data_IF_573351127439
#
_entry.id   IF_573351127439
#
_cell.length_a   1.000
_cell.length_b   1.000
_cell.length_c   1.000
_cell.angle_alpha   90.00
_cell.angle_beta   90.00
_cell.angle_gamma   90.00
#
_symmetry.space_group_name_H-M   'P 1'
#
loop_
_entity.id
_entity.type
_entity.pdbx_description
1 polymer ?
#
# COMPACT_ATOMS: atom_id res chain seq x y z
N UNK A 1 -3.39 5.16 11.17
CA UNK A 1 -3.23 3.55 9.86
C UNK A 1 -3.70 4.07 8.66
N UNK A 2 -4.51 5.28 8.15
CA UNK A 2 -4.21 5.86 7.15
C UNK A 2 -3.41 6.00 6.26
N UNK A 3 -1.97 7.02 7.28
CA UNK A 3 -0.77 6.93 6.65
C UNK A 3 0.04 6.06 6.62
N UNK A 4 -0.21 4.69 7.35
CA UNK A 4 0.82 3.61 7.57
C UNK A 4 0.61 3.07 5.73
N UNK A 5 -1.02 3.03 5.44
CA UNK A 5 -0.86 1.77 4.68
C UNK A 5 -0.97 2.70 3.27
N UNK A 6 -1.18 3.90 2.99
CA UNK A 6 -0.81 4.85 2.16
C UNK A 6 0.61 4.78 2.03
N UNK A 7 1.14 5.38 2.97
CA UNK A 7 2.95 5.50 2.48
C UNK A 7 3.55 4.36 2.55
N UNK A 8 3.15 3.12 2.84
CA UNK A 8 4.06 2.08 2.72
C UNK A 8 3.67 1.38 1.16
N UNK A 9 2.01 1.92 0.53
CA UNK A 9 1.61 1.70 -0.97
C UNK A 9 2.86 2.55 -1.49
N UNK A 10 2.51 4.01 -1.47
CA UNK A 10 2.93 4.50 -2.34
C UNK A 10 4.84 4.15 -2.41
N UNK A 11 5.69 3.87 -1.39
CA UNK A 11 6.78 3.71 -0.83
C UNK A 11 7.22 2.43 -2.28
N UNK A 12 6.31 1.65 -2.10
CA UNK A 12 6.81 0.45 -3.03
C UNK A 12 5.95 0.71 -4.39
N UNK A 13 5.52 1.69 -4.73
CA UNK A 13 4.85 2.47 -5.92
C UNK A 13 6.23 2.78 -6.19
N UNK A 14 6.98 3.43 -5.75
CA UNK A 14 8.05 4.30 -6.22
C UNK A 14 9.13 3.19 -6.38
N UNK A 15 9.40 2.16 -5.77
CA UNK A 15 10.50 1.55 -5.86
C UNK A 15 10.24 0.20 -6.71
N UNK A 16 8.88 -0.09 -7.26
CA UNK A 16 8.81 -1.23 -8.20
C UNK A 16 8.97 -1.42 -9.34
N UNK A 17 8.70 0.61 -10.08
CA UNK A 17 9.13 0.64 -11.62
C UNK A 17 10.72 0.47 -11.76
N UNK A 18 11.77 1.47 -10.42
CA UNK A 18 12.95 1.35 -10.74
C UNK A 18 13.89 -0.21 -10.62
N UNK A 19 13.00 -0.94 -9.46
CA UNK A 19 13.56 -2.67 -9.36
C UNK A 19 13.27 -3.24 -10.74
N UNK A 20 12.13 -3.08 -11.56
CA UNK A 20 11.50 -3.89 -12.95
C UNK A 20 13.01 -3.21 -13.93
N UNK A 21 13.36 -1.83 -14.15
CA UNK A 21 13.86 -1.76 -14.76
C UNK A 21 16.01 -2.25 -14.37
N UNK A 22 16.08 -1.74 -13.25
CA UNK A 22 17.43 -2.17 -12.98
C UNK A 22 17.70 -3.70 -12.95
N UNK A 23 17.06 -4.49 -12.43
CA UNK A 23 17.01 -5.81 -12.47
C UNK A 23 16.41 -6.77 -13.71
N UNK A 24 15.12 -6.05 -14.31
CA UNK A 24 15.07 -6.43 -15.71
C UNK A 24 14.88 -6.26 -17.15
N UNK A 25 15.91 -5.11 -16.61
CA UNK A 25 15.85 -4.22 -18.47
C UNK A 25 14.94 -3.78 -18.81
N UNK A 26 13.30 -3.09 -17.98
CA UNK A 26 12.30 -2.31 -18.65
C UNK A 26 12.15 -1.40 -19.16
N UNK A 27 11.81 -1.10 -20.22
CA UNK A 27 11.45 0.53 -20.05
C UNK A 27 10.52 1.19 -19.46
N UNK A 28 10.87 2.20 -19.60
CA UNK A 28 10.34 3.73 -18.57
C UNK A 28 8.50 3.18 -19.21
N UNK A 29 8.51 2.71 -19.86
CA UNK A 29 7.26 2.43 -20.55
C UNK A 29 6.45 1.51 -20.19
N UNK A 30 7.08 -0.10 -19.93
CA UNK A 30 6.62 -0.97 -19.56
C UNK A 30 6.83 -1.00 -17.99
N UNK A 31 7.16 -0.33 -17.32
CA UNK A 31 7.45 0.00 -15.92
C UNK A 31 6.26 1.14 -15.59
N UNK A 32 5.67 1.55 -16.16
CA UNK A 32 4.75 2.89 -15.78
C UNK A 32 3.54 2.04 -16.49
N UNK A 33 3.53 1.20 -17.03
CA UNK A 33 2.01 0.22 -17.09
C UNK A 33 1.78 -0.89 -16.31
N UNK A 34 2.73 -1.42 -15.38
CA UNK A 34 2.27 -1.92 -13.98
C UNK A 34 1.44 -0.53 -13.30
N UNK A 35 2.19 0.78 -13.00
CA UNK A 35 1.43 2.08 -12.05
C UNK A 35 -0.45 1.85 -12.34
N UNK A 36 -0.19 2.06 -14.08
CA UNK A 36 -1.81 2.21 -13.82
C UNK A 36 -2.52 0.65 -13.76
N UNK A 37 -1.90 -0.85 -13.95
CA UNK A 37 -2.55 -1.77 -13.45
C UNK A 37 -3.10 -2.05 -11.90
N UNK A 38 -2.02 -0.95 -11.20
CA UNK A 38 -2.50 -0.75 -9.49
C UNK A 38 -3.89 0.12 -9.22
N UNK A 39 -3.68 1.44 -10.33
CA UNK A 39 -4.44 2.07 -10.04
C UNK A 39 -5.90 1.49 -10.44
N UNK A 40 -5.81 0.71 -11.53
CA UNK A 40 -7.07 0.04 -11.99
C UNK A 40 -7.62 -0.78 -10.91
N UNK A 41 -7.00 -1.79 -9.95
CA UNK A 41 -7.47 -2.68 -9.56
C UNK A 41 -7.99 -1.08 -7.92
N UNK A 42 -6.68 -0.59 -7.68
CA UNK A 42 -7.13 0.47 -6.43
C UNK A 42 -9.08 0.68 -7.04
N UNK A 43 -9.32 1.07 -8.21
CA UNK A 43 -10.17 1.57 -8.50
C UNK A 43 -11.42 0.83 -8.22
N UNK A 44 -11.57 -0.77 -8.46
CA UNK A 44 -12.14 -1.56 -8.23
C UNK A 44 -12.43 -2.07 -6.74
N UNK A 45 -11.49 -1.70 -6.06
CA UNK A 45 -11.62 -2.34 -4.82
C UNK A 45 -12.45 -0.87 -4.28
N UNK A 46 -12.19 0.40 -4.37
CA UNK A 46 -12.91 1.52 -3.85
C UNK A 46 -14.39 1.59 -4.29
N UNK A 47 -14.88 1.00 -5.36
CA UNK A 47 -16.19 0.49 -5.81
C UNK A 47 -16.69 -0.70 -5.20
N UNK A 48 -16.20 -1.72 -5.10
CA UNK A 48 -16.61 -2.84 -4.16
C UNK A 48 -16.92 -2.22 -2.87
N UNK A 49 -16.03 -1.59 -2.37
CA UNK A 49 -16.06 -0.96 -1.02
C UNK A 49 -17.64 -0.03 -0.53
N UNK A 50 -17.60 0.79 -1.90
CA UNK A 50 -18.73 1.73 -2.25
C UNK A 50 -19.99 1.02 -1.75
N UNK A 51 -20.08 -0.31 -2.28
CA UNK A 51 -21.33 -1.23 -2.34
C UNK A 51 -21.53 -1.99 -0.82
N UNK A 52 -20.96 -1.96 0.02
CA UNK A 52 -20.59 -2.96 1.48
C UNK A 52 -21.91 -1.83 2.22
N UNK A 53 -23.06 -2.11 2.58
CA UNK A 53 -23.52 -1.17 3.47
C UNK A 53 -23.93 -1.58 4.85
N UNK A 54 -23.88 -3.53 4.87
CA UNK A 54 -24.11 -3.73 6.21
C UNK A 54 -22.38 -3.69 7.14
N UNK A 55 -22.95 -3.10 8.62
CA UNK A 55 -22.30 -2.42 9.58
C UNK A 55 -20.88 -3.66 10.05
N UNK A 56 -21.26 -5.02 9.92
CA UNK A 56 -19.59 -6.13 9.98
C UNK A 56 -19.32 -6.04 8.59
N UNK A 57 -19.65 -5.33 7.45
CA UNK A 57 -18.63 -5.42 6.11
C UNK A 57 -17.86 -3.93 6.09
N UNK A 58 -18.28 -3.13 6.50
CA UNK A 58 -18.15 -1.90 7.27
C UNK A 58 -16.93 -1.56 7.71
N UNK A 59 -16.97 -2.70 8.91
CA UNK A 59 -15.63 -2.89 10.00
C UNK A 59 -14.36 -4.12 9.41
N UNK A 60 -15.22 -4.62 8.49
CA UNK A 60 -14.32 -6.05 8.33
C UNK A 60 -13.02 -5.26 7.05
N UNK A 61 -13.93 -4.32 6.09
CA UNK A 61 -13.20 -3.81 4.79
C UNK A 61 -11.41 -3.56 5.01
N UNK A 62 -11.64 -2.70 6.33
CA UNK A 62 -9.90 -2.10 6.60
C UNK A 62 -9.18 -3.23 6.69
N UNK A 63 -9.71 -4.48 7.22
CA UNK A 63 -8.97 -5.27 8.05
C UNK A 63 -8.58 -6.08 7.02
N UNK A 64 -9.70 -6.45 5.94
CA UNK A 64 -9.10 -7.55 4.66
C UNK A 64 -8.23 -6.46 3.83
N UNK A 65 -8.61 -5.70 3.35
CA UNK A 65 -7.97 -4.83 2.77
C UNK A 65 -6.35 -4.70 2.86
N UNK A 66 -6.36 -4.69 4.12
CA UNK A 66 -4.71 -4.14 4.63
C UNK A 66 -4.32 -5.58 4.29
N UNK A 67 -4.71 -6.71 4.44
CA UNK A 67 -4.43 -7.89 4.98
C UNK A 67 -3.53 -8.69 2.95
N UNK A 68 -4.50 -8.05 2.05
CA UNK A 68 -4.28 -8.19 0.82
C UNK A 68 -3.77 -7.02 -0.12
N UNK A 69 -3.43 -5.80 0.52
CA UNK A 69 -2.41 -5.14 -0.06
C UNK A 69 -0.81 -5.92 0.48
N UNK A 70 -0.98 -6.45 1.84
CA UNK A 70 0.27 -6.98 2.76
C UNK A 70 0.75 -8.44 1.68
N UNK A 71 -0.04 -8.92 1.64
CA UNK A 71 0.02 -10.16 0.74
C UNK A 71 0.55 -10.23 -0.84
N UNK A 72 -0.25 -9.03 -1.37
CA UNK A 72 -0.35 -8.38 -3.12
C UNK A 72 1.51 -7.31 -3.13
N UNK A 73 1.90 -6.84 -2.08
CA UNK A 73 2.75 -6.23 -1.64
C UNK A 73 4.44 -7.49 -1.64
N UNK A 74 3.90 -8.44 -0.79
CA UNK A 74 4.72 -9.21 -0.44
C UNK A 74 4.88 -9.87 -1.69
N UNK A 75 4.16 -10.66 -2.56
CA UNK A 75 4.23 -11.07 -4.07
C UNK A 75 5.24 -10.67 -4.71
N UNK A 76 5.88 -8.99 -4.77
CA UNK A 76 6.29 -8.21 -5.61
C UNK A 76 8.05 -8.54 -5.23
N UNK A 77 8.01 -9.27 -3.87
CA UNK A 77 9.26 -9.51 -3.51
C UNK A 77 9.97 -10.25 -5.06
N UNK A 78 9.47 -11.29 -5.28
CA UNK A 78 10.69 -13.02 -6.09
C UNK A 78 11.01 -11.90 -7.44
N UNK A 79 9.75 -10.82 -7.68
CA UNK A 79 10.79 -10.22 -8.76
C UNK A 79 11.84 -9.13 -8.75
N UNK A 80 12.56 -8.95 -7.25
CA UNK A 80 13.55 -8.54 -7.28
C UNK A 80 14.91 -9.47 -7.88
N UNK A 81 14.52 -10.62 -7.61
CA UNK A 81 15.38 -11.82 -8.15
C UNK A 81 15.94 -12.17 -10.18
N UNK A 82 16.75 -11.89 -10.83
CA UNK A 82 16.88 -11.70 -12.28
C UNK A 82 15.86 -13.29 -12.77
N UNK A 83 16.25 -14.04 -11.98
CA UNK A 83 15.78 -15.50 -12.11
C UNK A 83 14.59 -15.63 -12.56
N UNK A 84 13.61 -14.77 -11.93
CA UNK A 84 12.12 -14.81 -11.68
C UNK A 84 11.54 -13.56 -12.33
N UNK A 85 10.91 -13.96 -13.77
CA UNK A 85 10.56 -12.69 -14.31
C UNK A 85 9.46 -11.72 -13.61
N UNK A 86 10.00 -10.18 -14.46
CA UNK A 86 9.56 -9.15 -13.87
C UNK A 86 7.71 -9.14 -13.84
N UNK A 87 7.24 -10.00 -14.81
CA UNK A 87 5.48 -9.92 -14.46
C UNK A 87 5.33 -10.42 -13.08
N UNK A 88 5.90 -10.99 -12.39
CA UNK A 88 5.54 -11.20 -11.11
C UNK A 88 5.03 -10.39 -10.09
N UNK A 89 5.75 -8.89 -10.46
CA UNK A 89 5.14 -7.71 -9.92
C UNK A 89 4.21 -7.25 -9.93
N UNK A 90 3.79 -7.42 -11.48
CA UNK A 90 2.33 -7.23 -11.74
C UNK A 90 1.59 -7.74 -11.20
N UNK A 91 1.01 -9.40 -11.25
CA UNK A 91 0.30 -9.72 -10.30
C UNK A 91 -0.10 -9.06 -8.63
N UNK A 92 1.53 -9.20 -8.06
CA UNK A 92 1.24 -8.56 -6.64
C UNK A 92 0.69 -7.37 -6.56
N UNK A 93 1.58 -6.14 -7.67
CA UNK A 93 0.59 -5.02 -7.74
C UNK A 93 -0.91 -4.60 -8.09
N UNK A 94 -1.36 -5.88 -8.56
CA UNK A 94 -2.73 -5.80 -8.87
C UNK A 94 -3.53 -6.21 -7.33
N UNK A 95 -2.42 -7.13 -6.98
CA UNK A 95 -3.29 -7.61 -5.43
C UNK A 95 -3.25 -6.61 -4.81
N UNK A 96 -2.27 -5.71 -4.36
CA UNK A 96 -2.07 -4.94 -3.52
C UNK A 96 -2.87 -3.23 -4.00
N UNK A 97 -2.86 -3.02 -5.35
CA UNK A 97 -4.11 -2.00 -5.73
C UNK A 97 -5.62 -2.25 -5.34
N UNK A 98 -5.68 -3.56 -5.28
CA UNK A 98 -7.11 -4.05 -4.77
C UNK A 98 -7.25 -3.70 -2.96
N UNK A 99 -6.58 -3.85 -2.41
CA UNK A 99 -5.99 -3.86 -1.31
C UNK A 99 -6.44 -2.93 -0.62
N UNK A 100 -5.43 -1.66 -1.02
CA UNK A 100 -5.53 -0.53 -0.39
C UNK A 100 -7.21 0.31 -1.26
N UNK A 101 -7.23 -0.30 -2.17
CA UNK A 101 -8.66 0.24 -2.34
C UNK A 101 -9.96 -0.30 -1.96
N UNK A 102 -9.86 -1.12 -1.13
CA UNK A 102 -10.56 -1.65 0.10
C UNK A 102 -11.04 -0.73 1.39
N UNK A 103 -9.30 -0.41 1.59
CA UNK A 103 -8.99 -0.01 2.80
C UNK A 103 -9.24 1.51 2.92
N UNK A 104 -8.44 2.11 1.81
CA UNK A 104 -8.30 3.58 2.13
C UNK A 104 -9.17 4.32 2.00
N UNK A 105 -10.43 4.10 1.36
CA UNK A 105 -11.70 4.62 1.66
C UNK A 105 -12.56 4.29 2.84
N UNK A 106 -12.54 2.86 3.37
CA UNK A 106 -12.89 2.44 4.37
C UNK A 106 -12.73 3.64 5.52
N UNK A 107 -10.83 3.70 5.47
CA UNK A 107 -11.24 4.21 6.91
C UNK A 107 -11.23 5.27 6.72
N UNK A 108 -11.62 6.72 5.85
CA UNK A 108 -11.75 7.62 5.50
C UNK A 108 -13.28 7.87 6.29
N UNK A 109 -14.37 7.14 5.62
CA UNK A 109 -15.83 7.00 6.06
C UNK A 109 -15.65 6.74 8.06
N UNK A 110 -14.89 5.56 7.85
CA UNK A 110 -14.81 4.94 9.65
C UNK A 110 -14.50 6.46 10.75
N UNK A 111 -13.72 7.36 9.73
CA UNK A 111 -12.91 8.22 10.82
C UNK A 111 -13.99 9.30 10.56
N UNK A 112 -14.55 9.51 9.74
CA UNK A 112 -15.54 10.79 9.10
C UNK A 112 -17.45 10.73 10.55
N UNK A 113 -17.44 9.06 10.79
CA UNK A 113 -18.31 8.64 11.20
C UNK A 113 -18.29 8.90 12.88
N UNK A 114 -16.95 8.70 13.30
CA UNK A 114 -17.18 9.11 14.64
C UNK A 114 -16.74 10.10 15.11
N UNK A 115 -16.68 10.85 13.61
CA UNK A 115 -16.34 12.41 14.25
C UNK A 115 -17.80 13.53 14.02
N UNK A 116 -17.74 14.17 14.96
CA UNK A 116 -19.34 15.45 14.89
C UNK A 116 -19.44 16.31 13.25
N UNK A 117 -20.27 16.27 12.75
CA UNK A 117 -20.25 17.18 11.33
C UNK A 117 -19.33 18.17 11.54
N UNK A 118 -19.64 19.34 12.39
CA UNK A 118 -18.90 20.61 12.49
C UNK A 118 -17.46 20.49 12.47
N UNK A 119 -16.54 19.53 12.92
CA UNK A 119 -15.58 18.91 12.85
C UNK A 119 -14.89 17.59 11.86
N UNK A 120 -15.66 17.75 10.75
CA UNK A 120 -15.36 16.73 9.41
C UNK A 120 -14.25 17.39 8.44
N UNK A 121 -14.31 18.97 8.62
CA UNK A 121 -13.27 19.78 7.62
C UNK A 121 -11.96 19.51 8.35
N UNK A 122 -12.30 19.55 10.05
CA UNK A 122 -10.50 19.20 10.47
C UNK A 122 -10.01 17.77 10.23
N UNK A 123 -11.18 16.70 10.70
CA UNK A 123 -10.61 15.36 10.49
C UNK A 123 -9.87 15.24 8.70
N UNK A 124 -11.06 16.00 7.90
CA UNK A 124 -10.29 15.35 6.53
C UNK A 124 -8.79 16.00 6.43
N UNK A 125 -8.68 16.89 6.97
CA UNK A 125 -7.41 17.72 6.72
C UNK A 125 -6.35 17.18 7.56
N UNK A 126 -6.58 16.30 8.90
CA UNK A 126 -5.96 15.46 9.78
C UNK A 126 -5.38 14.26 8.78
N UNK A 127 -6.27 13.72 8.73
CA UNK A 127 -6.10 12.44 7.24
C UNK A 127 -5.47 12.61 6.20
N UNK A 128 -5.22 13.69 5.74
CA UNK A 128 -4.90 14.32 4.25
C UNK A 128 -2.96 14.55 4.87
N UNK A 129 -2.94 15.14 6.08
CA UNK A 129 -1.84 15.04 6.67
C UNK A 129 -0.95 14.18 6.91
N UNK A 130 -1.87 13.34 7.66
CA UNK A 130 -1.62 11.34 7.91
C UNK A 130 -0.67 11.38 6.74
N UNK A 131 -1.21 11.23 5.45
CA UNK A 131 -1.19 10.45 3.89
C UNK A 131 -0.02 11.23 3.99
N UNK A 132 0.10 12.29 3.70
CA UNK A 132 1.32 13.19 3.32
C UNK A 132 2.47 12.89 3.98
N UNK A 133 2.56 13.02 5.24
CA UNK A 133 3.75 12.79 6.25
C UNK A 133 4.26 11.30 6.20
N UNK A 134 2.80 10.15 6.13
CA UNK A 134 3.34 8.55 6.19
C UNK A 134 4.17 8.35 4.88
N UNK A 135 4.03 8.52 3.92
CA UNK A 135 4.37 9.08 2.60
C UNK A 135 5.52 9.63 2.16
N UNK A 136 5.84 10.96 2.99
CA UNK A 136 7.31 11.34 2.89
C UNK A 136 8.71 10.63 4.06
N UNK A 137 7.69 10.15 5.05
CA UNK A 137 8.11 9.34 6.16
C UNK A 137 9.04 7.89 5.64
N UNK A 138 8.29 7.31 4.58
CA UNK A 138 8.60 6.08 4.65
C UNK A 138 9.41 5.95 3.62
N UNK A 139 8.99 6.91 2.14
CA UNK A 139 9.96 7.43 0.85
C UNK A 139 10.71 7.21 1.49
N UNK A 140 11.46 8.74 2.27
CA UNK A 140 12.56 8.85 3.23
C UNK A 140 13.63 7.68 3.50
N UNK A 141 12.83 7.06 4.30
CA UNK A 141 13.16 5.88 5.24
C UNK A 141 13.32 4.41 4.14
N UNK A 142 12.84 4.07 3.25
CA UNK A 142 13.40 3.44 2.35
C UNK A 142 14.61 3.95 1.23
N UNK A 143 13.75 4.95 1.32
CA UNK A 143 15.62 5.55 0.83
C UNK A 143 16.76 5.54 1.25
N UNK A 144 17.11 5.45 2.60
CA UNK A 144 18.02 5.05 3.51
C UNK A 144 18.51 3.99 3.77
N UNK A 145 17.05 2.98 3.46
CA UNK A 145 17.28 1.86 3.48
C UNK A 145 18.04 0.96 2.79
N UNK A 146 17.59 1.75 1.16
CA UNK A 146 17.99 1.59 -0.35
C UNK A 146 19.45 1.79 -0.64
N UNK A 147 20.01 2.80 0.19
CA UNK A 147 21.41 3.49 0.17
C UNK A 147 22.27 2.49 0.91
N UNK A 148 21.80 2.18 1.90
CA UNK A 148 22.82 1.10 2.90
C UNK A 148 22.63 -0.13 2.40
N UNK A 149 21.71 -0.78 1.85
CA UNK A 149 21.92 -2.34 0.85
C UNK A 149 22.41 -2.19 -0.05
N UNK A 150 22.35 -0.59 -0.93
CA UNK A 150 23.41 -0.75 -2.60
C UNK A 150 24.19 -1.60 -2.85
N UNK A 151 24.90 -2.20 -1.77
CA UNK A 151 26.18 -3.16 -1.93
C UNK A 151 25.70 -4.63 -2.73
N UNK A 152 23.96 -4.84 -1.94
CA UNK A 152 23.35 -6.05 -2.18
C UNK A 152 23.16 -6.61 -3.47
N UNK A 153 23.23 -5.37 -4.39
CA UNK A 153 22.75 -5.47 -5.45
C UNK A 153 20.98 -5.44 -5.57
N UNK A 154 20.59 -6.43 -6.32
CA UNK A 154 19.24 -6.56 -5.96
C UNK A 154 18.40 -6.74 -4.88
N UNK A 155 19.37 -7.41 -3.60
CA UNK A 155 18.70 -7.29 -2.42
C UNK A 155 18.10 -6.12 -1.95
N UNK A 156 18.80 -5.63 -1.88
CA UNK A 156 18.06 -3.72 -1.96
C UNK A 156 16.66 -3.42 -1.75
N UNK A 157 16.19 -4.28 -3.00
CA UNK A 157 15.01 -4.22 -3.21
C UNK A 157 14.08 -5.17 -2.46
N UNK A 158 14.54 -6.22 -2.17
CA UNK A 158 14.21 -6.70 -0.92
C UNK A 158 14.29 -6.49 0.41
N UNK A 159 14.89 -5.61 0.58
CA UNK A 159 14.97 -4.64 1.79
C UNK A 159 14.01 -4.09 2.04
N UNK A 160 14.46 -3.37 0.87
CA UNK A 160 12.99 -2.06 1.06
C UNK A 160 11.23 -2.80 0.86
N UNK A 161 11.38 -3.39 0.19
CA UNK A 161 9.79 -3.91 0.15
C UNK A 161 9.03 -4.98 1.33
N UNK A 162 10.38 -5.99 2.06
CA UNK A 162 10.07 -6.35 3.27
C UNK A 162 9.82 -5.55 4.46
N UNK A 163 10.55 -4.33 4.31
CA UNK A 163 10.91 -2.82 5.41
C UNK A 163 9.02 -2.51 5.27
N UNK A 164 8.47 -2.38 3.96
CA UNK A 164 7.02 -2.29 3.83
C UNK A 164 5.88 -2.84 4.15
N UNK A 165 6.32 -4.51 4.03
CA UNK A 165 5.51 -5.89 4.18
C UNK A 165 5.25 -5.94 5.48
N UNK A 166 6.87 -5.42 6.91
CA UNK A 166 6.46 -5.21 8.18
C UNK A 166 5.60 -4.33 8.82
N UNK A 167 5.81 -2.86 8.38
CA UNK A 167 4.45 -1.63 8.06
C UNK A 167 3.57 -2.19 8.14
N UNK A 168 3.26 -2.69 7.04
CA UNK A 168 2.23 -3.07 6.42
C UNK A 168 1.61 -4.53 7.54
N UNK A 169 2.15 -5.33 7.88
CA UNK A 169 1.98 -6.32 9.03
C UNK A 169 1.76 -5.54 10.25
N UNK A 170 2.08 -4.68 10.69
CA UNK A 170 2.18 -3.85 11.65
C UNK A 170 0.83 -3.01 11.93
N UNK A 171 0.35 -2.26 10.59
CA UNK A 171 -0.94 -1.64 10.05
C UNK A 171 -2.12 -2.75 10.27
N UNK A 172 -1.79 -3.90 10.05
CA UNK A 172 -2.65 -5.13 10.03
C UNK A 172 -3.04 -5.32 11.43
N UNK A 173 -1.89 -5.14 11.96
CA UNK A 173 -2.43 -5.59 13.57
C UNK A 173 -3.25 -4.66 14.07
N UNK A 174 -2.83 -3.35 14.25
CA UNK A 174 -3.59 -2.22 14.85
C UNK A 174 -5.01 -1.97 14.44
N UNK A 175 -5.03 -2.73 12.99
CA UNK A 175 -5.87 -2.19 12.25
C UNK A 175 -7.57 -2.96 13.11
N UNK A 176 -6.65 -4.16 13.35
CA UNK A 176 -7.62 -5.35 14.07
C UNK A 176 -7.85 -5.12 15.18
N UNK A 177 -7.24 -5.23 15.88
CA UNK A 177 -7.06 -4.56 17.32
C UNK A 177 -8.05 -3.66 17.86
N UNK A 178 -8.11 -2.05 16.75
CA UNK A 178 -8.73 -0.64 17.01
C UNK A 178 -10.53 -1.11 16.10
N UNK A 179 -10.50 -1.96 15.40
CA UNK A 179 -11.88 -2.24 15.20
C UNK A 179 -12.47 -3.46 15.82
N UNK A 180 -11.90 -3.77 16.82
CA UNK A 180 -12.93 -4.90 17.52
C UNK A 180 -13.09 -4.09 19.05
N UNK A 181 -12.35 -3.33 18.92
CA UNK A 181 -13.12 -2.09 21.06
C UNK A 181 -14.23 -1.19 20.33
N UNK A 182 -14.52 -0.87 18.69
CA UNK A 182 -15.19 -0.01 18.46
C UNK A 182 -16.58 -0.63 17.88
#
# INVERSE_FOLDING_TARGET
LRGIVNGAFITTEIFLPLMLKEVHGWSPTQAGLIMTTGSVTWAVGSWIQGKVDSPAGRRLLPIVGTGIQLVGTAMTIPAAFPSVGGIVALVGWLVAGLGIGLTYPALTVHGLAITPPDRHGMTSSALSLADTMGGALFVAWAGILFAAAFALDHLAFVVVIAAMCLILALGFWVTSRVLEIT
#
